data_IF_260395346338
#
_entry.id   IF_260395346338
#
_cell.length_a   1.000
_cell.length_b   1.000
_cell.length_c   1.000
_cell.angle_alpha   90.00
_cell.angle_beta   90.00
_cell.angle_gamma   90.00
#
_symmetry.space_group_name_H-M   'P 1'
#
loop_
_entity.id
_entity.type
_entity.pdbx_description
1 polymer ?
#
# COMPACT_ATOMS: atom_id res chain seq x y z
N UNK A 1 4.97 4.99 -24.28
CA UNK A 1 5.44 3.89 -23.56
C UNK A 1 4.24 2.56 -23.37
N UNK A 2 4.01 1.67 -23.49
CA UNK A 2 3.04 0.67 -23.99
C UNK A 2 2.78 0.11 -22.36
N UNK A 3 1.33 0.71 -21.65
CA UNK A 3 1.00 -0.28 -20.73
C UNK A 3 -0.22 -1.33 -20.17
N UNK A 4 0.17 -2.04 -21.30
CA UNK A 4 -0.10 -3.83 -21.39
C UNK A 4 0.33 -4.21 -20.10
N UNK A 5 -0.49 -4.83 -19.42
CA UNK A 5 -0.33 -6.02 -18.58
C UNK A 5 -0.25 -7.34 -19.30
N UNK A 6 0.74 -8.03 -19.55
CA UNK A 6 0.63 -9.43 -20.23
C UNK A 6 -0.15 -10.11 -19.22
N UNK A 7 -1.49 -10.76 -19.57
CA UNK A 7 -2.41 -11.79 -18.61
C UNK A 7 -1.37 -12.60 -18.60
N UNK A 8 -0.46 -12.92 -19.40
CA UNK A 8 0.56 -14.25 -19.07
C UNK A 8 1.53 -14.70 -18.39
N UNK A 9 1.32 -13.09 -18.31
CA UNK A 9 2.75 -12.91 -17.02
C UNK A 9 2.17 -12.68 -15.95
N UNK A 10 0.90 -12.70 -15.45
CA UNK A 10 0.37 -12.53 -14.27
C UNK A 10 -0.01 -13.73 -13.52
N UNK A 11 0.47 -14.31 -12.38
CA UNK A 11 0.83 -15.66 -12.18
C UNK A 11 -0.68 -15.97 -11.43
N UNK A 12 -1.63 -16.22 -11.80
CA UNK A 12 -3.13 -16.46 -11.42
C UNK A 12 -3.62 -18.10 -10.32
N UNK A 13 -2.35 -18.58 -10.39
CA UNK A 13 -2.75 -20.10 -10.28
C UNK A 13 -2.63 -19.89 -8.60
N UNK A 14 -3.15 -20.42 -7.67
CA UNK A 14 -3.46 -20.49 -6.45
C UNK A 14 -2.06 -20.96 -5.71
N UNK A 15 -1.71 -19.53 -5.38
CA UNK A 15 -0.47 -19.10 -4.31
C UNK A 15 -1.60 -19.87 -3.21
N UNK A 16 -0.95 -20.55 -2.34
CA UNK A 16 -1.67 -21.17 -0.94
C UNK A 16 -1.34 -19.98 -0.08
N UNK A 17 -2.30 -19.44 0.24
CA UNK A 17 -1.86 -18.52 1.38
C UNK A 17 -1.29 -19.00 2.50
N UNK A 18 -0.04 -19.64 2.23
CA UNK A 18 0.55 -20.17 3.54
C UNK A 18 1.07 -18.76 4.24
N UNK A 19 0.98 -18.15 5.18
CA UNK A 19 1.48 -17.69 6.27
C UNK A 19 1.99 -18.63 7.22
N UNK A 20 3.52 -19.04 6.79
CA UNK A 20 4.40 -19.75 7.98
C UNK A 20 4.27 -18.89 8.53
N UNK A 21 3.78 -19.28 10.24
CA UNK A 21 4.88 -18.57 11.45
C UNK A 21 6.53 -18.38 11.45
N UNK A 22 7.20 -17.82 11.33
CA UNK A 22 8.28 -17.66 11.04
C UNK A 22 8.64 -18.11 12.44
N UNK A 23 9.67 -19.19 12.62
CA UNK A 23 10.85 -19.89 13.58
C UNK A 23 11.43 -18.79 13.53
N UNK A 24 11.34 -17.35 14.80
CA UNK A 24 12.41 -16.42 15.15
C UNK A 24 13.63 -17.24 15.89
N UNK A 25 13.63 -18.35 16.16
CA UNK A 25 14.75 -19.28 16.93
C UNK A 25 15.92 -19.60 15.34
N UNK A 26 15.85 -19.70 14.84
CA UNK A 26 16.24 -19.88 13.12
C UNK A 26 16.70 -18.34 12.72
N UNK A 27 16.55 -17.45 12.81
CA UNK A 27 16.97 -16.21 12.12
C UNK A 27 17.85 -15.93 13.01
N UNK A 28 18.68 -14.98 11.76
CA UNK A 28 19.55 -14.31 12.41
C UNK A 28 19.05 -12.48 12.73
N UNK A 29 20.04 -11.95 13.38
CA UNK A 29 18.78 -10.52 13.77
C UNK A 29 18.73 -9.78 12.38
N UNK A 30 19.72 -9.45 11.62
CA UNK A 30 19.07 -8.92 10.15
C UNK A 30 18.10 -9.91 9.20
N UNK A 31 17.67 -11.35 9.51
CA UNK A 31 16.40 -11.77 9.05
C UNK A 31 15.51 -11.73 9.84
N UNK A 32 15.50 -11.45 11.05
CA UNK A 32 14.92 -10.84 12.23
C UNK A 32 13.88 -9.52 11.71
N UNK A 33 14.86 -8.52 11.76
CA UNK A 33 14.50 -7.14 11.03
C UNK A 33 13.69 -7.35 9.80
N UNK A 34 14.15 -7.95 8.78
CA UNK A 34 13.58 -8.01 7.68
C UNK A 34 11.89 -8.34 7.94
N UNK A 35 11.89 -9.73 8.05
CA UNK A 35 10.85 -10.40 8.37
C UNK A 35 9.55 -9.54 9.12
N UNK A 36 10.22 -8.58 10.44
CA UNK A 36 9.56 -7.71 10.65
C UNK A 36 8.62 -6.74 9.73
N UNK A 37 10.25 -6.30 9.00
CA UNK A 37 9.18 -5.34 7.86
C UNK A 37 8.57 -5.75 6.98
N UNK A 38 8.92 -6.79 6.32
CA UNK A 38 7.91 -7.88 5.66
C UNK A 38 6.34 -7.74 5.82
N UNK A 39 6.21 -8.14 7.14
CA UNK A 39 4.88 -8.41 7.79
C UNK A 39 4.84 -6.82 7.92
N UNK A 40 4.94 -6.09 8.21
CA UNK A 40 4.76 -4.70 8.86
C UNK A 40 4.16 -3.88 7.05
N UNK A 41 4.95 -4.06 6.11
CA UNK A 41 5.12 -3.43 5.13
C UNK A 41 3.59 -4.44 3.82
N UNK A 42 2.78 -6.08 4.37
CA UNK A 42 2.11 -6.55 4.36
C UNK A 42 0.85 -5.94 5.08
N UNK A 43 1.10 -5.34 6.12
CA UNK A 43 -0.05 -5.66 7.09
C UNK A 43 -0.43 -3.69 6.53
N UNK A 44 -0.10 -2.83 6.34
CA UNK A 44 -0.01 -1.82 6.11
C UNK A 44 -0.61 -1.68 4.46
N UNK A 45 -0.32 -2.34 3.16
CA UNK A 45 -1.11 -2.78 2.13
C UNK A 45 -2.77 -3.40 2.21
N UNK A 46 -2.41 -4.01 3.58
CA UNK A 46 -3.95 -4.85 3.97
C UNK A 46 -4.65 -3.48 4.88
N UNK A 47 -3.65 -2.69 5.05
CA UNK A 47 -4.73 -1.33 6.01
C UNK A 47 -5.48 -0.53 4.78
N UNK A 48 -4.98 -0.04 3.42
CA UNK A 48 -5.27 1.03 2.89
C UNK A 48 -6.47 0.79 2.05
N UNK A 49 -6.70 1.72 1.26
CA UNK A 49 -8.04 1.45 0.19
C UNK A 49 -7.26 0.57 -1.04
N UNK A 50 -8.14 -0.29 -1.24
CA UNK A 50 -7.82 -1.15 -1.94
C UNK A 50 -6.79 -0.86 -3.78
N UNK A 51 -7.24 0.47 -4.12
CA UNK A 51 -7.12 0.97 -5.20
C UNK A 51 -5.54 1.90 -4.88
N UNK A 52 -5.13 2.40 -3.60
CA UNK A 52 -3.99 2.79 -3.32
C UNK A 52 -3.10 1.63 -3.34
N UNK A 53 -3.58 0.36 -2.25
CA UNK A 53 -2.51 -0.94 -2.22
C UNK A 53 -2.20 -1.52 -3.56
N UNK A 54 -2.87 -1.13 -4.90
CA UNK A 54 -2.52 -1.33 -6.19
C UNK A 54 -1.83 -0.09 -6.70
N UNK A 55 -2.16 0.87 -6.62
CA UNK A 55 -0.87 1.89 -6.89
C UNK A 55 0.33 1.82 -6.45
N UNK A 56 -0.03 1.56 -5.52
CA UNK A 56 1.69 1.30 -4.63
C UNK A 56 2.50 0.62 -5.17
N UNK A 57 1.91 -1.12 -5.26
CA UNK A 57 2.61 -2.21 -5.87
C UNK A 57 3.07 -1.89 -7.65
N UNK A 58 2.46 -1.01 -8.17
CA UNK A 58 2.81 -0.57 -9.62
C UNK A 58 3.74 0.04 -9.52
N UNK A 59 3.61 1.30 -8.66
CA UNK A 59 4.93 2.35 -8.77
C UNK A 59 5.79 1.88 -7.88
N UNK A 60 5.86 0.56 -7.36
CA UNK A 60 7.01 -0.18 -6.22
C UNK A 60 6.94 1.11 -5.18
N UNK A 61 5.88 2.17 -4.44
CA UNK A 61 5.84 2.54 -3.83
C UNK A 61 5.33 2.27 -2.28
N UNK A 62 6.18 0.90 -1.91
CA UNK A 62 5.75 0.27 -0.71
C UNK A 62 6.85 0.35 0.75
N UNK A 63 7.97 1.49 0.45
CA UNK A 63 9.04 1.15 1.31
C UNK A 63 8.24 2.29 2.85
N UNK A 64 8.31 1.35 3.99
CA UNK A 64 8.26 1.45 4.93
C UNK A 64 9.11 2.14 5.80
N UNK A 65 8.76 3.37 6.94
CA UNK A 65 9.45 3.40 7.40
C UNK A 65 8.69 3.49 9.06
N UNK A 66 9.64 3.59 10.41
CA UNK A 66 8.86 3.76 11.91
C UNK A 66 8.16 4.81 11.92
N UNK A 67 6.75 5.03 12.46
CA UNK A 67 6.60 6.37 13.05
C UNK A 67 6.65 6.14 14.35
N UNK A 68 7.02 7.44 14.45
CA UNK A 68 7.37 7.73 15.69
C UNK A 68 6.62 9.07 16.25
N UNK A 69 5.94 9.57 15.76
CA UNK A 69 4.89 10.64 15.79
C UNK A 69 3.35 9.53 15.81
N UNK A 70 2.63 10.30 16.00
CA UNK A 70 0.88 9.73 15.40
C UNK A 70 0.54 10.39 13.76
N UNK A 71 -0.12 9.29 13.15
CA UNK A 71 -0.40 9.88 11.99
C UNK A 71 -1.52 11.34 11.79
N UNK A 72 -1.66 11.63 10.78
CA UNK A 72 -2.69 12.05 10.84
C UNK A 72 -3.94 12.23 11.11
N UNK A 73 -4.76 12.79 11.93
CA UNK A 73 -6.14 12.94 11.90
C UNK A 73 -6.21 11.84 13.39
N UNK A 74 -4.84 11.07 13.89
CA UNK A 74 -4.93 10.51 15.09
C UNK A 74 -6.02 11.61 16.30
N UNK A 75 -6.88 11.02 17.04
CA UNK A 75 -7.75 11.37 18.32
C UNK A 75 -7.37 10.87 19.30
N UNK A 76 -6.77 11.38 20.26
CA UNK A 76 -5.97 10.61 21.34
C UNK A 76 -7.33 10.50 22.36
N UNK A 77 -8.27 11.13 22.43
CA UNK A 77 -9.58 10.80 22.85
C UNK A 77 -10.32 9.69 23.00
N UNK A 78 -10.12 9.05 21.77
CA UNK A 78 -10.93 7.53 20.80
C UNK A 78 -9.82 6.75 20.73
N UNK A 79 -8.64 7.10 20.88
CA UNK A 79 -7.95 5.97 20.21
C UNK A 79 -6.34 5.99 21.20
N UNK A 80 -6.80 6.40 22.37
CA UNK A 80 -5.98 6.32 23.83
C UNK A 80 -4.55 7.43 23.16
N UNK A 81 -3.35 7.21 24.57
CA UNK A 81 -2.46 8.37 24.21
C UNK A 81 -1.69 7.11 23.41
N UNK A 82 -0.90 8.23 22.92
CA UNK A 82 0.23 7.70 21.70
C UNK A 82 1.44 7.26 22.28
N UNK A 83 1.51 6.23 22.16
CA UNK A 83 3.03 5.61 22.57
C UNK A 83 3.93 5.51 21.89
N UNK A 84 5.19 6.23 21.83
CA UNK A 84 6.15 6.46 21.04
C UNK A 84 7.60 4.78 20.85
N UNK A 85 6.85 4.70 22.91
CA UNK A 85 7.86 3.10 22.71
C UNK A 85 7.81 2.38 21.48
N UNK A 86 6.44 2.13 21.23
CA UNK A 86 5.68 0.86 20.65
C UNK A 86 6.27 1.24 19.25
N UNK A 87 6.19 -0.08 18.67
CA UNK A 87 6.79 -0.20 17.33
C UNK A 87 6.06 0.07 16.45
N UNK A 88 5.44 1.15 15.27
CA UNK A 88 4.34 0.96 14.62
C UNK A 88 5.31 1.82 13.24
N UNK A 89 4.77 1.12 12.28
CA UNK A 89 5.20 1.68 11.34
C UNK A 89 4.49 2.31 9.87
N UNK A 90 4.62 2.94 8.75
CA UNK A 90 4.29 4.30 8.02
C UNK A 90 4.55 3.76 6.57
N UNK A 91 4.19 4.25 5.70
CA UNK A 91 4.97 4.08 4.13
C UNK A 91 5.31 5.51 4.37
N UNK A 92 6.58 5.25 3.86
CA UNK A 92 7.67 6.39 3.72
C UNK A 92 7.01 7.38 2.53
N UNK A 93 6.30 7.27 1.40
CA UNK A 93 5.63 8.59 0.75
C UNK A 93 4.52 8.28 0.99
N UNK A 94 3.57 9.34 1.38
CA UNK A 94 2.29 9.67 1.03
C UNK A 94 1.90 9.39 0.05
N UNK A 95 0.85 8.88 -0.17
CA UNK A 95 -0.33 8.61 -1.51
C UNK A 95 -1.94 8.86 -0.66
N UNK A 96 -2.54 9.51 -1.38
CA UNK A 96 -4.03 10.14 -1.30
C UNK A 96 -4.68 10.75 -2.20
N UNK A 97 -6.29 10.17 -2.24
CA UNK A 97 -6.32 10.95 -3.16
C UNK A 97 -6.79 12.24 -3.20
N UNK A 98 -6.84 12.91 -4.38
CA UNK A 98 -7.01 14.39 -4.68
C UNK A 98 -7.57 15.06 -5.69
N UNK A 99 -8.43 15.89 -5.17
CA UNK A 99 -9.69 16.18 -6.59
C UNK A 99 -10.96 15.34 -6.65
N UNK A 100 -11.21 14.64 -7.99
CA UNK A 100 -12.29 14.32 -8.24
C UNK A 100 -12.20 13.11 -8.17
N UNK A 101 -13.40 12.60 -7.47
CA UNK A 101 -13.70 10.66 -7.09
C UNK A 101 -14.53 10.65 -7.96
N UNK A 102 -15.25 9.98 -8.99
CA UNK A 102 -15.86 9.50 -9.68
C UNK A 102 -16.38 7.98 -9.61
N UNK A 103 -17.33 7.90 -9.18
CA UNK A 103 -17.83 6.32 -8.81
C UNK A 103 -19.48 6.31 -9.64
N UNK A 104 -19.53 5.54 -10.90
CA UNK A 104 -20.71 4.89 -11.26
C UNK A 104 -20.36 3.30 -11.44
N UNK A 105 -22.02 2.65 -11.75
CA UNK A 105 -22.37 1.55 -12.05
C UNK A 105 -20.78 0.91 -12.73
N UNK A 106 -19.98 0.93 -13.40
CA UNK A 106 -19.37 0.66 -14.61
C UNK A 106 -18.26 1.82 -14.74
N UNK A 107 -18.13 2.97 -14.08
CA UNK A 107 -17.05 3.71 -14.60
C UNK A 107 -16.48 4.11 -12.67
N UNK A 108 -15.38 3.79 -12.86
CA UNK A 108 -14.34 4.52 -11.52
C UNK A 108 -13.02 5.33 -12.00
N UNK A 109 -13.36 6.45 -11.59
CA UNK A 109 -12.30 7.53 -11.69
C UNK A 109 -11.69 8.23 -10.10
N UNK A 110 -10.21 7.94 -10.09
CA UNK A 110 -9.86 8.64 -8.70
C UNK A 110 -8.34 9.55 -9.35
N UNK A 111 -8.25 10.37 -8.58
CA UNK A 111 -6.87 11.16 -9.04
C UNK A 111 -5.86 11.07 -7.39
N UNK A 112 -4.75 10.83 -7.84
CA UNK A 112 -3.96 10.39 -6.59
C UNK A 112 -3.03 11.49 -6.13
N UNK A 113 -2.68 12.32 -5.39
CA UNK A 113 -1.09 13.01 -5.35
C UNK A 113 0.00 11.70 -4.70
N UNK A 114 0.57 11.91 -5.30
CA UNK A 114 1.89 11.11 -4.61
C UNK A 114 3.31 11.50 -4.09
N UNK A 115 3.45 11.82 -2.99
CA UNK A 115 4.52 12.68 -2.72
C UNK A 115 5.90 12.26 -3.40
N UNK A 116 6.41 13.32 -3.47
CA UNK A 116 7.52 13.40 -4.82
C UNK A 116 7.86 13.13 -6.41
N UNK A 117 6.35 12.40 -6.30
CA UNK A 117 5.91 11.86 -8.29
C UNK A 117 4.95 12.87 -8.47
N UNK A 118 4.11 13.43 -8.12
CA UNK A 118 3.35 14.37 -8.53
C UNK A 118 1.61 13.92 -8.52
N UNK A 119 1.18 14.13 -9.49
CA UNK A 119 -0.53 13.70 -9.82
C UNK A 119 -0.28 12.43 -10.45
N UNK A 120 -1.41 11.42 -9.99
CA UNK A 120 -1.59 10.10 -10.64
C UNK A 120 -3.22 9.73 -11.23
N UNK A 121 -3.74 9.62 -11.87
CA UNK A 121 -4.76 8.99 -11.96
C UNK A 121 -5.02 7.87 -12.35
N UNK A 122 -6.47 7.41 -11.44
CA UNK A 122 -7.27 5.19 -12.04
C UNK A 122 -7.86 5.34 -12.39
N UNK A 123 -8.05 5.20 -13.58
CA UNK A 123 -9.62 4.98 -14.35
C UNK A 123 -9.93 3.76 -14.83
N UNK A 124 -11.02 3.23 -14.11
CA UNK A 124 -11.44 1.86 -13.92
C UNK A 124 -12.55 1.57 -14.94
N UNK A 125 -12.94 0.75 -16.00
CA UNK A 125 -14.03 0.11 -16.96
C UNK A 125 -13.66 -1.34 -16.80
N UNK A 126 -15.34 -1.62 -17.49
CA UNK A 126 -15.34 -3.44 -16.92
C UNK A 126 -14.55 -3.65 -18.04
N UNK A 127 -13.98 -3.02 -19.51
CA UNK A 127 -12.90 -3.28 -20.15
C UNK A 127 -11.32 -3.06 -20.32
N UNK A 128 -10.76 -2.00 -19.38
CA UNK A 128 -9.94 -1.83 -18.94
C UNK A 128 -9.49 -1.35 -17.69
N UNK A 129 -8.12 -1.24 -17.02
CA UNK A 129 -7.76 -0.58 -15.72
C UNK A 129 -6.79 0.63 -16.57
N UNK A 130 -6.77 1.75 -16.45
CA UNK A 130 -5.61 2.84 -17.08
C UNK A 130 -4.82 3.42 -15.62
N UNK A 131 -3.85 3.90 -15.64
CA UNK A 131 -3.09 4.27 -14.46
C UNK A 131 -1.92 5.34 -15.22
N UNK A 132 -2.02 6.86 -15.11
CA UNK A 132 -1.07 7.48 -15.78
C UNK A 132 -0.82 8.75 -14.57
N UNK A 133 0.30 9.43 -14.80
CA UNK A 133 0.62 10.09 -14.10
C UNK A 133 0.32 11.14 -15.33
N UNK A 134 -0.36 12.63 -14.50
CA UNK A 134 -0.77 14.04 -15.19
C UNK A 134 0.66 14.64 -15.33
#
# INVERSE_FOLDING_TARGET
MTRLIDPQHLNIDEIPGIWTPVNVEELSDSERVAEVEDQARASLLAGVDTLEAVLRLLLHETEIQRAVTPPDGYDPELQGEWDSDILAFEFKRGIKPVGEISREAEYLFVQFEVEGTGEWIMEITPEKAIIEKL
#
